data_IF_049315225646
#
_entry.id   IF_049315225646
#
_cell.length_a   1.000
_cell.length_b   1.000
_cell.length_c   1.000
_cell.angle_alpha   90.00
_cell.angle_beta   90.00
_cell.angle_gamma   90.00
#
_symmetry.space_group_name_H-M   'P 1'
#
loop_
_entity.id
_entity.type
_entity.pdbx_description
1 polymer ?
#
# COMPACT_ATOMS: atom_id res chain seq x y z
N UNK A 1 17.73 -16.51 -0.47
CA UNK A 1 16.62 -15.08 0.21
C UNK A 1 15.68 -14.34 0.01
N UNK A 2 16.66 -13.65 -1.37
CA UNK A 2 15.62 -12.65 -2.39
C UNK A 2 14.32 -13.41 -2.89
N UNK A 3 14.54 -14.63 -3.28
CA UNK A 3 13.96 -15.43 -4.07
C UNK A 3 12.68 -16.11 -3.54
N UNK A 4 12.51 -16.17 -2.40
CA UNK A 4 11.51 -16.71 -1.37
C UNK A 4 10.47 -15.42 -0.93
N UNK A 5 11.40 -14.51 -0.53
CA UNK A 5 10.48 -13.13 -0.35
C UNK A 5 9.92 -12.54 -1.79
N UNK A 6 10.10 -12.72 -2.86
CA UNK A 6 9.99 -12.76 -3.94
C UNK A 6 9.01 -13.25 -3.95
N UNK A 7 9.09 -14.62 -3.91
CA UNK A 7 7.56 -16.05 -3.83
C UNK A 7 6.48 -15.45 -2.94
N UNK A 8 6.74 -14.99 -2.06
CA UNK A 8 5.80 -14.80 -1.12
C UNK A 8 4.67 -13.63 -1.51
N UNK A 9 5.63 -12.47 -1.81
CA UNK A 9 5.17 -11.30 -2.38
C UNK A 9 4.46 -11.70 -3.86
N UNK A 10 4.58 -12.40 -4.53
CA UNK A 10 3.51 -12.40 -5.45
C UNK A 10 2.16 -13.63 -5.13
N UNK A 11 2.54 -13.79 -4.16
CA UNK A 11 1.45 -14.62 -3.68
C UNK A 11 0.03 -13.65 -2.75
N UNK A 12 0.55 -12.31 -2.68
CA UNK A 12 0.12 -11.45 -1.90
C UNK A 12 -0.23 -10.41 -2.87
N UNK A 13 -0.04 -9.71 -3.99
CA UNK A 13 0.11 -8.98 -5.21
C UNK A 13 -1.15 -9.32 -5.84
N UNK A 14 -1.90 -10.29 -5.73
CA UNK A 14 -3.15 -10.45 -6.97
C UNK A 14 -4.09 -10.21 -5.58
N UNK A 15 -3.98 -9.99 -4.30
CA UNK A 15 -5.22 -9.17 -3.63
C UNK A 15 -4.88 -8.08 -3.73
N UNK A 16 -3.59 -7.29 -3.31
CA UNK A 16 -3.32 -5.82 -3.68
C UNK A 16 -4.04 -5.56 -4.80
N UNK A 17 -3.78 -5.96 -5.75
CA UNK A 17 -3.96 -5.45 -7.16
C UNK A 17 -5.78 -5.53 -6.75
N UNK A 18 -6.32 -6.23 -6.51
CA UNK A 18 -7.64 -6.44 -6.76
C UNK A 18 -8.16 -4.97 -5.86
N UNK A 19 -7.54 -4.56 -4.72
CA UNK A 19 -7.70 -3.15 -3.61
C UNK A 19 -7.09 -2.11 -4.67
N UNK A 20 -6.82 -2.32 -5.76
CA UNK A 20 -6.34 -0.89 -6.42
C UNK A 20 -4.88 -0.65 -6.28
N UNK A 21 -4.12 -1.23 -6.21
CA UNK A 21 -2.60 -0.92 -5.44
C UNK A 21 -1.78 -1.90 -6.04
N UNK A 22 -0.11 -2.13 -5.57
CA UNK A 22 0.82 -2.68 -5.59
C UNK A 22 1.85 -2.54 -4.82
N UNK A 23 2.82 -3.90 -4.62
CA UNK A 23 3.90 -4.03 -3.56
C UNK A 23 5.33 -4.14 -4.26
N UNK A 24 6.17 -3.87 -4.23
CA UNK A 24 7.31 -3.89 -4.54
C UNK A 24 8.58 -3.75 -3.62
N UNK A 25 9.68 -4.77 -4.00
CA UNK A 25 10.55 -5.08 -3.08
C UNK A 25 11.77 -3.95 -2.97
N UNK A 26 11.72 -3.17 -2.11
CA UNK A 26 12.74 -2.52 -2.25
C UNK A 26 14.17 -2.80 -1.41
N UNK A 27 14.23 -3.51 -0.78
CA UNK A 27 15.57 -4.02 0.48
C UNK A 27 15.03 -5.25 1.35
N UNK A 28 16.85 -5.80 1.36
CA UNK A 28 16.27 -6.70 2.56
C UNK A 28 17.94 -6.46 3.17
N UNK A 29 17.23 -6.22 4.21
CA UNK A 29 18.95 -6.42 5.13
C UNK A 29 18.66 -6.62 6.76
N UNK A 30 19.28 -7.53 7.36
CA UNK A 30 19.10 -7.87 8.63
C UNK A 30 18.05 -8.56 9.38
N UNK A 31 17.24 -9.30 8.52
CA UNK A 31 15.96 -9.92 8.56
C UNK A 31 14.53 -9.13 8.01
N UNK A 32 15.07 -7.65 7.92
CA UNK A 32 13.69 -6.52 7.73
C UNK A 32 14.02 -6.70 6.16
N UNK A 33 12.82 -7.25 5.79
CA UNK A 33 11.94 -6.24 4.40
C UNK A 33 11.86 -5.31 4.07
N UNK A 34 12.06 -4.85 3.36
CA UNK A 34 11.48 -2.79 3.21
C UNK A 34 10.63 -3.11 1.72
N UNK A 35 9.71 -2.97 2.13
CA UNK A 35 8.46 -3.05 0.55
C UNK A 35 8.35 -1.41 0.23
N UNK A 36 8.29 -0.93 -0.89
CA UNK A 36 7.08 0.35 -1.10
C UNK A 36 5.87 -0.38 -1.21
N UNK A 37 4.80 0.58 -1.53
CA UNK A 37 3.36 -0.36 -1.86
C UNK A 37 3.03 1.30 -2.65
N UNK A 38 1.76 1.05 -3.91
CA UNK A 38 1.42 1.58 -3.96
C UNK A 38 -0.31 1.77 -4.37
N UNK A 39 -1.39 2.45 -4.69
CA UNK A 39 -2.27 2.31 -4.71
C UNK A 39 -3.30 2.97 -3.66
N UNK A 40 -4.84 2.43 -3.88
CA UNK A 40 -5.96 2.90 -3.25
C UNK A 40 -6.50 4.00 -2.17
N UNK A 41 -5.09 3.65 -1.13
CA UNK A 41 -5.13 4.91 -0.13
C UNK A 41 -4.39 6.31 -1.04
N UNK A 42 -4.62 6.79 -2.12
CA UNK A 42 -4.18 7.79 -2.63
C UNK A 42 -5.54 8.06 -2.63
N UNK A 43 -6.99 7.52 -2.33
CA UNK A 43 -8.30 7.96 -2.54
C UNK A 43 -9.49 7.50 -1.18
N UNK A 44 -8.62 7.04 -0.70
CA UNK A 44 -9.33 7.10 0.92
C UNK A 44 -9.16 8.99 1.34
N UNK A 45 -9.61 9.45 0.92
CA UNK A 45 -10.74 10.65 1.37
C UNK A 45 -11.74 9.93 2.35
N UNK A 46 -11.08 9.89 3.49
CA UNK A 46 -11.59 10.41 5.02
C UNK A 46 -11.89 12.03 4.04
N UNK A 47 -12.78 12.28 3.96
CA UNK A 47 -13.43 13.48 3.53
C UNK A 47 -13.30 14.57 4.50
N UNK A 48 -12.09 15.06 4.08
CA UNK A 48 -11.38 16.21 4.85
C UNK A 48 -12.57 17.30 4.10
N UNK A 49 -13.09 16.70 3.09
CA UNK A 49 -14.76 17.81 2.62
C UNK A 49 -15.53 18.04 3.43
N UNK A 50 -16.04 17.02 4.39
CA UNK A 50 -16.99 16.81 5.50
C UNK A 50 -16.69 17.50 6.06
N UNK A 51 -15.55 17.57 6.62
CA UNK A 51 -15.28 18.98 8.09
C UNK A 51 -15.70 20.36 7.40
N UNK A 52 -15.03 20.27 6.76
CA UNK A 52 -15.50 21.51 5.45
C UNK A 52 -16.71 22.59 5.34
N UNK A 53 -17.99 21.60 5.75
CA UNK A 53 -19.12 22.01 5.47
C UNK A 53 -19.61 23.06 6.93
N UNK A 54 -19.42 22.44 7.89
CA UNK A 54 -19.49 22.91 9.39
C UNK A 54 -18.76 24.34 9.98
N UNK A 55 -17.85 24.81 9.41
CA UNK A 55 -17.10 26.31 10.50
C UNK A 55 -17.16 27.75 9.59
N UNK A 56 -17.44 27.56 8.52
CA UNK A 56 -18.01 28.65 8.21
C UNK A 56 -19.04 29.15 7.21
N UNK A 57 -19.82 28.79 8.17
CA UNK A 57 -22.04 29.28 8.18
C UNK A 57 -21.88 29.98 9.79
#
# INVERSE_FOLDING_TARGET
>A
MLQRIQHTLDKIRPYIQADGGDVFLVGYADGIVTVTMTGACNGCMVMDSTLNDGINA
#
